data_IF_102844322785
#
_entry.id   IF_102844322785
#
_cell.length_a   1.000
_cell.length_b   1.000
_cell.length_c   1.000
_cell.angle_alpha   90.00
_cell.angle_beta   90.00
_cell.angle_gamma   90.00
#
_symmetry.space_group_name_H-M   'P 1'
#
loop_
_entity.id
_entity.type
_entity.pdbx_description
1 polymer ?
#
# COMPACT_ATOMS: atom_id res chain seq x y z
N UNK A 1 -1.70 -17.42 -20.36
CA UNK A 1 -0.37 -17.54 -19.21
C UNK A 1 -0.62 -17.42 -17.37
N UNK A 2 -0.51 -19.11 -17.21
CA UNK A 2 -0.23 -19.32 -15.59
C UNK A 2 0.54 -18.78 -14.78
N UNK A 3 0.23 -18.20 -13.78
CA UNK A 3 1.28 -17.32 -12.66
C UNK A 3 1.75 -18.29 -12.11
N UNK A 4 3.65 -18.08 -12.94
CA UNK A 4 4.39 -19.05 -12.71
C UNK A 4 4.46 -19.47 -11.33
N UNK A 5 4.47 -20.76 -10.53
CA UNK A 5 4.71 -20.81 -9.37
C UNK A 5 6.21 -20.67 -9.11
N UNK A 6 6.28 -19.68 -9.29
CA UNK A 6 7.90 -19.02 -8.10
C UNK A 6 7.05 -19.28 -6.73
N UNK A 7 7.29 -20.23 -6.35
CA UNK A 7 8.68 -19.99 -4.92
C UNK A 7 8.91 -21.51 -4.67
N UNK A 8 9.64 -22.10 -4.33
CA UNK A 8 9.94 -23.05 -3.51
C UNK A 8 10.30 -22.98 -1.89
N UNK A 9 10.10 -21.59 -1.65
CA UNK A 9 9.18 -21.20 -0.40
C UNK A 9 8.44 -21.89 0.29
N UNK A 10 8.49 -22.68 1.61
CA UNK A 10 7.65 -23.23 2.55
C UNK A 10 6.13 -22.32 2.66
N UNK A 11 4.91 -22.83 2.28
CA UNK A 11 3.77 -21.90 2.42
C UNK A 11 3.91 -22.00 4.21
N UNK A 12 2.86 -20.89 4.88
CA UNK A 12 2.87 -20.59 5.60
C UNK A 12 1.79 -21.72 6.76
N UNK A 13 1.92 -22.38 7.82
CA UNK A 13 1.30 -23.24 8.62
C UNK A 13 -0.37 -22.57 8.97
N UNK A 14 -1.47 -23.12 8.17
CA UNK A 14 -2.33 -22.73 8.98
C UNK A 14 -2.33 -22.53 10.56
N UNK A 15 -2.74 -21.73 11.58
CA UNK A 15 -3.17 -21.71 13.11
C UNK A 15 -4.05 -22.79 13.11
N UNK A 16 -4.11 -22.94 14.29
CA UNK A 16 -5.43 -23.94 14.93
C UNK A 16 -6.83 -23.34 15.20
N UNK A 17 -6.82 -21.80 15.18
CA UNK A 17 -8.00 -21.38 14.98
C UNK A 17 -8.26 -21.25 13.20
N UNK A 18 -7.30 -20.98 11.87
CA UNK A 18 -7.39 -20.70 10.85
C UNK A 18 -8.10 -22.45 10.30
N UNK A 19 -7.16 -22.92 10.70
CA UNK A 19 -7.92 -24.60 10.54
C UNK A 19 -9.15 -24.54 11.11
N UNK A 20 -9.90 -24.82 11.94
CA UNK A 20 -11.19 -24.68 13.20
C UNK A 20 -12.19 -24.20 11.75
N UNK A 21 -11.84 -22.57 11.41
CA UNK A 21 -12.69 -21.87 10.60
C UNK A 21 -13.07 -22.49 9.48
N UNK A 22 -11.53 -22.98 9.14
CA UNK A 22 -11.88 -23.35 7.80
C UNK A 22 -12.52 -24.87 7.26
N UNK A 23 -12.14 -25.85 8.37
CA UNK A 23 -13.48 -26.98 8.65
C UNK A 23 -14.59 -26.44 8.77
N UNK A 24 -15.21 -25.68 10.19
CA UNK A 24 -16.48 -25.50 9.77
C UNK A 24 -17.39 -24.73 8.72
N UNK A 25 -16.02 -23.79 8.03
CA UNK A 25 -16.34 -23.17 6.79
C UNK A 25 -17.63 -24.39 5.47
N UNK A 26 -16.40 -25.73 5.50
CA UNK A 26 -16.11 -26.24 4.53
C UNK A 26 -17.73 -27.15 4.76
N UNK A 27 -17.94 -27.75 6.42
CA UNK A 27 -19.28 -28.04 7.06
C UNK A 27 -20.81 -27.68 6.19
N UNK A 28 -20.18 -26.12 7.06
CA UNK A 28 -21.45 -25.05 6.74
C UNK A 28 -22.18 -24.95 4.99
N UNK A 29 -20.66 -25.24 4.05
CA UNK A 29 -21.11 -25.11 2.39
C UNK A 29 -21.69 -26.35 2.17
N UNK A 30 -21.22 -27.56 2.91
CA UNK A 30 -21.58 -28.98 2.66
C UNK A 30 -23.40 -28.81 3.03
N UNK A 31 -23.77 -28.06 4.34
CA UNK A 31 -25.65 -28.14 4.98
C UNK A 31 -25.90 -27.11 3.72
N UNK A 32 -25.00 -26.48 3.02
CA UNK A 32 -25.76 -25.64 1.78
C UNK A 32 -26.10 -24.60 2.86
N UNK A 33 -25.53 -23.91 3.51
CA UNK A 33 -25.45 -22.18 4.55
C UNK A 33 -25.50 -21.34 3.46
N UNK A 34 -26.45 -20.31 3.21
CA UNK A 34 -26.03 -19.00 2.58
C UNK A 34 -24.62 -18.45 3.22
N UNK A 35 -24.68 -18.26 1.52
CA UNK A 35 -23.04 -17.07 2.09
C UNK A 35 -22.97 -15.93 2.88
N UNK A 36 -22.68 -16.12 4.05
CA UNK A 36 -22.22 -15.17 5.03
C UNK A 36 -21.17 -14.12 4.81
N UNK A 37 -21.35 -12.79 5.06
CA UNK A 37 -19.59 -12.25 4.82
C UNK A 37 -19.00 -12.41 5.68
N UNK A 38 -17.31 -12.01 5.40
CA UNK A 38 -16.12 -12.69 5.55
C UNK A 38 -16.29 -11.88 7.69
N UNK A 39 -16.87 -10.65 7.66
CA UNK A 39 -17.45 -10.36 9.16
C UNK A 39 -18.25 -11.05 10.41
N UNK A 40 -19.72 -11.18 9.51
CA UNK A 40 -20.52 -12.55 10.32
C UNK A 40 -19.46 -13.70 10.88
N UNK A 41 -18.93 -14.43 9.39
CA UNK A 41 -18.04 -15.05 9.55
C UNK A 41 -17.17 -15.28 10.51
N UNK A 42 -16.76 -14.06 10.97
CA UNK A 42 -15.36 -14.27 11.90
C UNK A 42 -16.01 -13.48 13.25
N UNK A 43 -17.29 -13.00 13.27
CA UNK A 43 -17.86 -12.92 14.82
C UNK A 43 -18.38 -14.29 14.74
N UNK A 44 -19.19 -15.36 14.41
CA UNK A 44 -19.51 -16.46 14.70
C UNK A 44 -18.52 -17.21 15.32
N UNK A 45 -17.51 -17.59 14.25
CA UNK A 45 -16.31 -18.68 14.40
C UNK A 45 -15.50 -18.32 15.62
N UNK A 46 -15.45 -17.25 16.12
CA UNK A 46 -14.98 -16.61 17.18
C UNK A 46 -15.12 -16.95 18.38
N UNK A 47 -17.22 -16.95 18.40
CA UNK A 47 -17.43 -17.04 19.65
C UNK A 47 -17.71 -18.80 19.81
N UNK A 48 -17.33 -19.55 18.71
CA UNK A 48 -17.62 -21.34 18.22
C UNK A 48 -16.45 -21.66 18.91
N UNK A 49 -14.97 -20.81 18.61
CA UNK A 49 -13.74 -20.88 18.81
C UNK A 49 -13.60 -20.76 20.90
N UNK A 50 -14.28 -20.16 21.00
CA UNK A 50 -14.18 -19.40 22.42
C UNK A 50 -14.71 -20.57 23.42
N UNK A 51 -15.96 -21.56 22.44
CA UNK A 51 -17.30 -21.97 23.48
C UNK A 51 -16.37 -23.43 23.32
N UNK A 52 -15.40 -23.68 22.10
CA UNK A 52 -14.65 -25.02 22.23
C UNK A 52 -14.20 -25.75 23.15
N UNK A 53 -14.37 -27.58 23.59
CA UNK A 53 -14.35 -28.53 24.26
C UNK A 53 -12.77 -28.02 24.37
N UNK A 54 -12.06 -28.10 25.49
CA UNK A 54 -10.54 -28.26 25.61
C UNK A 54 -9.59 -29.47 25.06
N UNK A 55 -10.51 -30.37 24.64
CA UNK A 55 -9.73 -31.47 23.77
C UNK A 55 -10.02 -31.56 22.67
N UNK A 56 -11.15 -30.74 21.98
CA UNK A 56 -11.01 -30.38 20.86
C UNK A 56 -10.17 -29.26 20.42
N UNK A 57 -10.01 -28.24 21.33
CA UNK A 57 -9.18 -27.07 21.13
C UNK A 57 -7.44 -27.83 20.87
N UNK A 58 -7.28 -28.64 22.26
CA UNK A 58 -5.78 -29.02 22.09
C UNK A 58 -5.57 -29.88 20.89
N UNK A 59 -6.45 -30.19 19.84
CA UNK A 59 -6.19 -31.51 18.85
C UNK A 59 -5.54 -30.47 17.49
N UNK A 60 -6.19 -29.29 17.09
CA UNK A 60 -6.58 -28.52 16.39
C UNK A 60 -4.45 -27.64 16.94
N UNK A 61 -4.72 -27.10 18.27
CA UNK A 61 -3.11 -26.50 18.43
C UNK A 61 -1.78 -27.61 18.51
N UNK A 62 -2.11 -29.04 18.68
CA UNK A 62 -1.09 -29.94 18.33
C UNK A 62 -1.08 -30.62 16.85
N UNK A 63 -1.97 -30.15 16.60
CA UNK A 63 -1.65 -30.02 14.60
C UNK A 63 -1.01 -29.41 13.80
N UNK A 64 -1.21 -28.16 14.55
CA UNK A 64 -0.48 -27.13 14.30
C UNK A 64 0.95 -26.69 14.78
N UNK A 65 1.10 -27.44 16.26
CA UNK A 65 2.16 -27.55 16.43
C UNK A 65 3.40 -28.26 15.46
N UNK A 66 2.63 -29.50 15.13
CA UNK A 66 3.22 -30.71 14.08
C UNK A 66 3.82 -30.14 12.65
N UNK A 67 3.21 -29.62 12.52
CA UNK A 67 3.24 -29.15 10.95
C UNK A 67 4.18 -27.70 11.15
N UNK A 68 3.72 -26.96 12.39
CA UNK A 68 5.10 -26.25 12.50
C UNK A 68 6.76 -26.57 12.18
N UNK A 69 6.50 -27.82 13.49
CA UNK A 69 7.99 -28.42 13.06
C UNK A 69 8.49 -28.91 11.35
N UNK A 70 7.48 -29.28 11.02
CA UNK A 70 7.91 -29.66 9.46
C UNK A 70 8.28 -28.28 8.63
N UNK A 71 7.37 -27.02 8.84
CA UNK A 71 7.23 -26.39 8.12
C UNK A 71 8.76 -25.34 8.32
N UNK A 72 8.78 -25.16 9.87
CA UNK A 72 10.09 -24.86 10.36
C UNK A 72 12.12 -25.08 9.68
N UNK A 73 11.32 -26.58 9.29
CA UNK A 73 12.89 -27.63 8.92
C UNK A 73 12.72 -27.14 6.96
N UNK A 74 11.56 -27.27 6.65
CA UNK A 74 11.75 -26.78 5.31
C UNK A 74 12.21 -25.17 4.93
N UNK A 75 11.60 -24.28 5.77
CA UNK A 75 11.98 -23.01 5.90
C UNK A 75 13.35 -22.61 5.97
N UNK A 76 14.33 -23.19 6.94
CA UNK A 76 15.58 -23.40 6.92
C UNK A 76 16.37 -23.44 5.55
N UNK A 77 16.18 -25.21 5.30
CA UNK A 77 16.32 -25.26 3.62
C UNK A 77 16.38 -24.72 2.57
N UNK A 78 15.02 -23.54 2.92
CA UNK A 78 14.71 -22.79 2.23
C UNK A 78 15.71 -21.48 2.30
N UNK A 79 15.92 -20.97 3.26
CA UNK A 79 16.91 -19.97 3.43
C UNK A 79 18.34 -20.32 2.79
N UNK A 80 18.58 -21.23 2.71
CA UNK A 80 20.07 -21.46 1.72
C UNK A 80 20.08 -21.48 0.79
N UNK A 81 18.80 -21.82 0.24
CA UNK A 81 19.05 -21.50 -1.45
C UNK A 81 19.60 -20.26 -2.34
N UNK A 82 20.05 -20.23 -2.84
CA UNK A 82 20.13 -18.98 -3.91
C UNK A 82 18.92 -18.09 -4.45
N UNK A 83 18.00 -18.89 -4.27
CA UNK A 83 16.64 -17.92 -4.29
C UNK A 83 15.85 -17.06 -3.49
N UNK A 84 16.49 -17.40 -2.12
CA UNK A 84 15.96 -16.47 -1.12
C UNK A 84 17.27 -15.73 -0.58
N UNK A 85 18.37 -16.06 -1.35
CA UNK A 85 19.69 -14.86 -0.82
C UNK A 85 19.17 -13.83 -1.79
N UNK A 86 18.97 -14.06 -2.85
CA UNK A 86 18.76 -12.93 -3.69
C UNK A 86 17.56 -12.25 -3.73
N UNK A 87 16.70 -12.98 -3.07
CA UNK A 87 15.31 -12.01 -2.47
C UNK A 87 15.64 -11.31 -1.68
N UNK A 88 16.78 -11.67 -0.86
CA UNK A 88 17.09 -11.09 0.48
C UNK A 88 17.74 -9.79 0.22
N UNK A 89 19.02 -9.54 -0.73
CA UNK A 89 19.80 -9.19 -1.37
C UNK A 89 19.26 -7.82 -2.05
N UNK A 90 17.92 -8.21 -2.44
CA UNK A 90 16.97 -7.24 -3.50
C UNK A 90 16.35 -6.55 -2.81
N UNK A 91 15.57 -6.81 -1.68
CA UNK A 91 15.09 -6.17 -0.43
C UNK A 91 15.78 -5.09 0.42
N UNK A 92 17.03 -5.76 0.53
CA UNK A 92 18.19 -4.94 1.40
C UNK A 92 18.68 -3.45 0.34
N UNK A 93 18.99 -3.76 -0.82
CA UNK A 93 19.14 -2.71 -1.55
C UNK A 93 17.76 -1.91 -2.02
N UNK A 94 17.16 -2.71 -2.67
CA UNK A 94 15.41 -1.61 -2.23
C UNK A 94 15.25 -0.50 -0.77
N UNK A 95 15.67 -1.22 0.34
CA UNK A 95 15.82 -0.45 1.38
C UNK A 95 16.72 0.67 1.60
N UNK A 96 17.96 -0.01 1.30
CA UNK A 96 18.50 1.08 0.81
C UNK A 96 19.08 2.25 -0.18
N UNK A 97 18.32 2.02 -1.37
CA UNK A 97 17.41 3.25 -2.24
C UNK A 97 16.03 3.64 -1.85
N UNK A 98 15.76 3.43 -0.59
CA UNK A 98 14.97 3.91 -0.43
C UNK A 98 15.45 5.00 0.69
N UNK A 99 16.04 4.63 1.59
CA UNK A 99 16.74 5.59 2.42
C UNK A 99 18.08 6.37 1.97
N UNK A 100 18.44 6.43 0.96
CA UNK A 100 18.87 7.07 0.17
C UNK A 100 18.05 8.38 -0.59
N UNK A 101 16.89 7.60 -1.20
CA UNK A 101 16.25 8.58 -1.56
C UNK A 101 15.46 9.66 -0.59
N UNK A 102 15.60 9.24 0.57
CA UNK A 102 14.95 10.24 1.66
C UNK A 102 15.85 11.42 2.22
N UNK A 103 17.58 10.72 2.28
CA UNK A 103 18.21 11.59 2.49
C UNK A 103 18.70 12.60 1.27
N UNK A 104 17.94 12.10 0.06
CA UNK A 104 18.37 13.06 -1.02
C UNK A 104 17.87 14.51 -0.98
N UNK A 105 18.79 15.25 -1.02
CA UNK A 105 17.82 16.80 -0.83
C UNK A 105 16.72 16.92 -2.04
N UNK A 106 15.65 17.13 -1.78
CA UNK A 106 14.47 16.98 -2.85
C UNK A 106 14.07 17.98 -3.66
N UNK A 107 15.31 17.79 -5.19
CA UNK A 107 15.89 18.81 -6.07
C UNK A 107 14.00 19.35 -6.47
N UNK A 108 14.08 20.68 -5.96
CA UNK A 108 12.69 21.35 -6.29
C UNK A 108 12.89 21.59 -7.91
N UNK A 109 11.48 20.66 -8.77
CA UNK A 109 11.11 21.08 -9.97
C UNK A 109 11.09 22.15 -10.13
N UNK A 110 11.05 22.60 -11.41
CA UNK A 110 10.47 23.61 -11.83
C UNK A 110 8.94 23.70 -11.70
N UNK A 111 8.15 24.45 -11.23
CA UNK A 111 6.60 24.72 -11.57
C UNK A 111 5.95 25.66 -12.90
N UNK A 112 5.00 24.89 -13.20
CA UNK A 112 4.41 25.11 -14.72
C UNK A 112 4.04 26.70 -14.38
N UNK A 113 3.29 27.39 -15.45
CA UNK A 113 2.42 27.79 -15.28
C UNK A 113 1.14 27.89 -15.14
N UNK A 114 0.64 26.48 -15.23
CA UNK A 114 -0.42 26.20 -14.95
C UNK A 114 -0.44 25.55 -13.36
N UNK A 115 0.61 25.11 -12.76
CA UNK A 115 0.77 25.00 -11.26
C UNK A 115 0.79 26.39 -10.91
N UNK A 116 1.20 27.45 -10.86
CA UNK A 116 0.56 28.61 -10.18
C UNK A 116 -0.90 28.83 -10.55
N UNK A 117 -1.25 29.29 -11.24
CA UNK A 117 -2.71 28.79 -11.48
C UNK A 117 -3.59 28.16 -10.45
N UNK A 118 -3.38 27.06 -10.68
CA UNK A 118 -4.22 25.94 -9.53
C UNK A 118 -3.78 26.25 -8.70
N UNK A 119 -3.14 26.79 -8.16
CA UNK A 119 -2.35 27.07 -6.53
C UNK A 119 -2.71 28.47 -5.99
N UNK A 120 -3.20 29.29 -6.94
CA UNK A 120 -3.81 30.45 -6.59
C UNK A 120 -5.12 30.43 -6.51
N UNK A 121 -5.86 29.66 -7.39
CA UNK A 121 -7.19 28.91 -7.45
C UNK A 121 -7.59 28.68 -5.96
N UNK A 122 -6.58 27.25 -5.71
CA UNK A 122 -6.87 26.45 -4.00
C UNK A 122 -6.96 27.51 -3.15
N UNK A 123 -5.83 28.82 -3.11
CA UNK A 123 -5.47 29.43 -2.27
C UNK A 123 -7.51 30.26 -2.00
N UNK A 124 -7.84 30.82 -2.61
CA UNK A 124 -8.96 31.36 -2.66
C UNK A 124 -10.16 30.53 -2.59
N UNK A 125 -10.10 29.47 -3.19
CA UNK A 125 -11.15 28.41 -2.67
C UNK A 125 -11.56 28.48 -1.01
N UNK A 126 -9.64 28.08 -0.97
CA UNK A 126 -9.89 28.21 0.24
C UNK A 126 -10.17 28.78 1.34
N UNK A 127 -9.98 29.86 1.12
CA UNK A 127 -10.52 31.45 1.80
C UNK A 127 -11.50 31.46 2.34
N UNK A 128 -12.32 30.95 0.57
CA UNK A 128 -14.04 31.16 0.45
C UNK A 128 -14.96 30.31 1.59
N UNK A 129 -14.43 29.03 2.21
CA UNK A 129 -14.57 28.14 3.11
C UNK A 129 -15.26 27.10 2.57
N UNK A 130 -15.18 26.94 0.96
CA UNK A 130 -15.51 25.70 0.37
C UNK A 130 -13.58 24.81 -0.35
N UNK A 131 -13.81 23.83 0.30
CA UNK A 131 -12.44 23.24 -0.13
C UNK A 131 -12.72 21.71 -0.39
N UNK A 132 -13.35 21.25 -1.54
CA UNK A 132 -12.93 20.04 -2.39
C UNK A 132 -11.86 20.25 -3.45
N UNK A 133 -10.92 19.13 -3.08
CA UNK A 133 -9.56 19.27 -3.87
C UNK A 133 -10.13 18.85 -5.47
N UNK A 134 -10.88 17.78 -6.00
CA UNK A 134 -11.03 17.70 -7.17
C UNK A 134 -12.21 18.45 -7.49
N UNK A 135 -12.75 19.07 -7.06
CA UNK A 135 -13.60 19.90 -7.61
C UNK A 135 -13.12 21.27 -8.19
N UNK A 136 -11.91 21.93 -7.41
CA UNK A 136 -11.16 23.08 -7.58
C UNK A 136 -9.91 22.17 -9.15
N UNK A 137 -9.42 21.25 -8.55
CA UNK A 137 -8.93 20.66 -9.71
C UNK A 137 -9.50 20.85 -11.33
N UNK A 138 -11.04 20.16 -11.42
CA UNK A 138 -11.86 20.40 -12.62
C UNK A 138 -11.92 21.27 -13.03
N UNK A 139 -12.34 22.35 -12.22
CA UNK A 139 -12.91 24.13 -12.75
C UNK A 139 -11.53 24.81 -12.72
N UNK A 140 -10.03 24.57 -12.44
CA UNK A 140 -9.13 25.29 -12.92
C UNK A 140 -8.54 24.06 -14.27
N UNK A 141 -8.51 23.18 -14.37
CA UNK A 141 -8.36 22.47 -15.71
C UNK A 141 -9.18 23.11 -16.93
N UNK A 142 -10.45 23.22 -16.65
CA UNK A 142 -11.37 24.01 -17.56
C UNK A 142 -10.92 25.82 -17.82
N UNK A 143 -10.85 26.07 -16.55
CA UNK A 143 -10.68 27.67 -16.62
C UNK A 143 -9.91 27.59 -17.43
N UNK A 144 -8.05 26.98 -17.08
CA UNK A 144 -7.09 27.20 -17.76
C UNK A 144 -7.25 27.32 -19.47
N UNK A 145 -8.12 25.95 -19.90
CA UNK A 145 -8.20 26.08 -21.59
C UNK A 145 -8.93 27.08 -21.88
N UNK A 146 -9.71 27.73 -21.55
CA UNK A 146 -10.60 28.81 -21.77
C UNK A 146 -9.76 30.06 -20.86
N UNK A 147 -8.87 30.49 -21.11
CA UNK A 147 -8.58 31.70 -20.81
C UNK A 147 -7.24 31.77 -21.57
N UNK A 148 -7.56 33.63 -22.04
CA UNK A 148 -6.77 34.17 -23.12
C UNK A 148 -4.78 33.84 -22.76
N UNK A 149 -4.29 33.81 -23.90
CA UNK A 149 -2.99 33.89 -24.06
C UNK A 149 -2.62 34.52 -23.15
N UNK A 150 -2.60 36.10 -23.22
CA UNK A 150 -2.00 37.36 -22.16
C UNK A 150 -2.34 36.82 -20.84
N UNK A 151 -3.50 36.23 -20.47
CA UNK A 151 -3.35 34.98 -19.11
C UNK A 151 -2.81 33.97 -18.82
N UNK A 152 -2.29 33.83 -19.90
CA UNK A 152 -1.34 32.84 -19.32
C UNK A 152 -0.06 33.35 -19.62
N UNK A 153 0.19 33.90 -20.25
CA UNK A 153 2.00 34.91 -20.12
C UNK A 153 1.95 35.04 -18.90
N UNK A 154 1.07 35.64 -18.32
CA UNK A 154 1.27 36.69 -17.08
C UNK A 154 1.60 35.07 -15.83
N UNK A 155 1.08 34.12 -15.73
CA UNK A 155 1.27 32.50 -15.22
C UNK A 155 3.24 32.40 -15.57
N UNK A 156 3.24 32.32 -17.02
CA UNK A 156 4.35 32.29 -17.46
C UNK A 156 5.28 32.70 -16.79
N UNK A 157 5.51 33.66 -16.89
CA UNK A 157 6.50 35.04 -16.46
C UNK A 157 6.15 34.64 -14.63
N UNK A 158 5.67 34.47 -13.68
CA UNK A 158 5.28 34.01 -12.52
C UNK A 158 5.96 32.62 -12.21
N UNK A 159 5.52 31.52 -13.31
CA UNK A 159 6.37 30.37 -13.15
C UNK A 159 7.77 31.06 -13.45
N UNK A 160 8.51 31.60 -14.36
CA UNK A 160 9.60 31.64 -14.15
C UNK A 160 10.32 32.30 -13.67
N UNK A 161 10.01 33.19 -12.91
CA UNK A 161 10.40 34.14 -11.81
C UNK A 161 10.75 32.91 -10.34
N UNK A 162 9.37 32.53 -9.98
CA UNK A 162 9.27 31.32 -9.06
C UNK A 162 10.60 30.23 -9.57
N UNK A 163 10.62 29.73 -10.55
CA UNK A 163 12.00 29.14 -10.63
C UNK A 163 13.06 29.38 -11.14
N UNK A 164 13.07 31.11 -11.01
CA UNK A 164 15.12 31.92 -11.05
C UNK A 164 14.85 31.82 -9.55
N UNK A 165 14.34 32.26 -8.67
CA UNK A 165 14.47 32.11 -7.45
C UNK A 165 14.95 31.29 -6.36
N UNK A 166 13.95 29.84 -6.92
CA UNK A 166 14.44 28.82 -6.26
C UNK A 166 15.76 28.04 -6.61
N UNK A 167 16.19 28.19 -7.96
CA UNK A 167 17.74 28.46 -9.07
C UNK A 167 18.77 28.85 -7.67
N UNK A 168 18.51 30.61 -7.78
CA UNK A 168 19.03 31.07 -7.02
C UNK A 168 19.68 31.06 -5.37
N UNK A 169 18.01 30.58 -4.94
CA UNK A 169 18.72 29.76 -3.35
C UNK A 169 19.00 28.66 -3.29
N UNK A 170 18.74 27.51 -4.41
CA UNK A 170 19.52 26.57 -4.37
C UNK A 170 21.25 26.99 -4.30
N UNK A 171 21.60 27.61 -4.85
CA UNK A 171 23.31 27.74 -5.30
C UNK A 171 23.85 28.35 -4.37
N UNK A 172 22.62 29.00 -3.38
CA UNK A 172 23.98 29.77 -1.95
C UNK A 172 23.64 29.04 -0.47
N UNK A 173 23.01 27.52 -0.91
CA UNK A 173 23.19 27.08 0.21
C UNK A 173 24.02 25.36 0.41
N UNK A 174 24.22 25.37 -0.73
CA UNK A 174 25.22 24.23 -1.18
C UNK A 174 26.51 24.15 -1.32
#
# INVERSE_FOLDING_TARGET
MSKKAHSNKPKRVASAYIRFTSEERKKEEERGAEKKSVAEWASEYSKKWASLPPEEKKRYIDEYKRDMIEYKKAMEEYKDTEEYKEMRLKKSNEKKAAENREKRPKKMRNVSPYNIFVSEMYKKKKSEGGFDFKEVASLASEQWKSMSEQSKEEYQRKADEKNRSRRGNENVVA
#
